data_IF_529604964434
#
_entry.id   IF_529604964434
#
_cell.length_a   1.000
_cell.length_b   1.000
_cell.length_c   1.000
_cell.angle_alpha   90.00
_cell.angle_beta   90.00
_cell.angle_gamma   90.00
#
_symmetry.space_group_name_H-M   'P 1'
#
loop_
_entity.id
_entity.type
_entity.pdbx_description
1 polymer ?
#
# COMPACT_ATOMS: atom_id res chain seq x y z
N UNK A 1 -7.21 -7.66 -5.94
CA UNK A 1 -7.69 -6.31 -5.27
C UNK A 1 -6.42 -5.60 -5.10
N UNK A 2 -5.60 -5.46 -4.12
CA UNK A 2 -4.52 -4.65 -4.05
C UNK A 2 -3.55 -4.11 -4.98
N UNK A 3 -3.21 -5.39 -5.70
CA UNK A 3 -2.58 -4.92 -7.24
C UNK A 3 -3.55 -3.92 -8.30
N UNK A 4 -4.40 -4.66 -8.22
CA UNK A 4 -5.29 -3.41 -8.91
C UNK A 4 -5.24 -2.57 -8.51
N UNK A 5 -5.59 -2.00 -7.27
CA UNK A 5 -5.21 -0.48 -7.57
C UNK A 5 -4.02 -0.16 -7.36
N UNK A 6 -2.92 -0.76 -7.20
CA UNK A 6 -1.51 -0.30 -7.48
C UNK A 6 -1.27 -0.36 -8.94
N UNK A 7 -1.88 -0.99 -9.82
CA UNK A 7 -1.48 -1.22 -11.30
C UNK A 7 -2.45 -0.19 -11.97
N UNK A 8 -3.40 0.47 -11.52
CA UNK A 8 -4.38 1.47 -12.53
C UNK A 8 -4.19 2.61 -11.70
N UNK A 9 -3.39 3.46 -10.87
CA UNK A 9 -3.35 4.55 -10.31
C UNK A 9 -1.41 4.86 -10.87
N UNK A 10 -1.65 5.91 -11.10
CA UNK A 10 0.08 6.75 -11.29
C UNK A 10 0.66 7.00 -10.22
N UNK A 11 -0.73 7.16 -9.00
CA UNK A 11 -0.27 7.17 -7.56
C UNK A 11 1.14 6.42 -6.68
N UNK A 12 0.76 5.31 -7.00
CA UNK A 12 1.53 4.00 -6.45
C UNK A 12 2.46 3.28 -7.71
N UNK A 13 3.12 2.84 -7.15
CA UNK A 13 3.75 2.15 -7.99
C UNK A 13 4.63 0.85 -7.18
N UNK A 14 5.04 -0.25 -7.68
CA UNK A 14 5.31 -1.66 -7.94
C UNK A 14 6.43 -1.72 -8.69
N UNK A 15 7.93 -1.61 -8.03
CA UNK A 15 8.92 -2.39 -8.83
C UNK A 15 9.17 -3.50 -9.20
N UNK A 16 8.31 -4.46 -8.72
CA UNK A 16 8.61 -5.79 -9.08
C UNK A 16 8.07 -6.49 -10.01
N UNK A 17 8.68 -7.16 -10.67
CA UNK A 17 8.25 -7.47 -12.18
C UNK A 17 6.61 -8.67 -11.89
N UNK A 18 5.86 -8.24 -12.88
CA UNK A 18 4.63 -8.95 -12.65
C UNK A 18 4.75 -10.42 -12.26
N UNK A 19 5.45 -11.29 -13.13
CA UNK A 19 5.12 -12.62 -12.67
C UNK A 19 5.98 -12.90 -11.31
N UNK A 20 6.79 -11.91 -11.01
CA UNK A 20 7.46 -12.67 -9.53
C UNK A 20 6.73 -11.42 -8.42
N UNK A 21 5.46 -11.12 -8.54
CA UNK A 21 4.74 -10.18 -7.27
C UNK A 21 4.36 -11.21 -6.23
N UNK A 22 4.60 -11.05 -5.17
CA UNK A 22 4.16 -12.14 -4.07
C UNK A 22 2.73 -11.64 -3.31
N UNK A 23 2.54 -12.94 -3.49
CA UNK A 23 0.99 -13.23 -3.14
C UNK A 23 1.14 -12.56 -1.13
N UNK A 24 1.75 -12.52 -0.60
CA UNK A 24 1.99 -12.98 0.51
C UNK A 24 2.47 -11.45 1.54
N UNK A 25 3.72 -10.89 0.61
CA UNK A 25 3.97 -9.29 0.76
C UNK A 25 4.33 -8.37 -0.35
N UNK A 26 3.47 -7.62 -0.24
CA UNK A 26 3.03 -6.46 -1.14
C UNK A 26 4.36 -5.36 -1.18
N UNK A 27 5.10 -4.82 -1.15
CA UNK A 27 5.69 -3.79 -1.34
C UNK A 27 5.30 -2.86 -2.14
N UNK A 28 4.96 -1.45 -1.97
CA UNK A 28 4.49 -0.59 -3.28
C UNK A 28 5.35 0.87 -2.15
N UNK A 29 5.18 2.06 -3.47
CA UNK A 29 5.55 3.15 -3.23
C UNK A 29 4.64 4.51 -3.79
N UNK A 30 4.74 5.09 -3.01
CA UNK A 30 3.97 6.48 -3.82
C UNK A 30 4.80 7.68 -5.02
N UNK A 31 3.61 7.88 -5.36
CA UNK A 31 4.62 8.59 -6.59
C UNK A 31 5.77 9.62 -6.27
N UNK A 32 4.93 10.43 -5.17
CA UNK A 32 5.76 11.27 -4.33
C UNK A 32 6.44 10.66 -2.35
N UNK A 33 7.35 10.34 -2.65
CA UNK A 33 7.50 9.42 -1.24
C UNK A 33 7.66 11.12 -0.29
N UNK A 34 7.17 12.60 -0.16
CA UNK A 34 7.20 13.36 0.42
C UNK A 34 5.65 12.92 1.30
N UNK A 35 5.00 12.68 1.20
CA UNK A 35 3.70 12.19 1.39
C UNK A 35 3.70 10.43 2.10
N UNK A 36 4.64 9.77 2.15
CA UNK A 36 5.40 8.18 3.27
C UNK A 36 4.87 8.43 4.41
N UNK A 37 5.23 9.63 5.44
CA UNK A 37 4.75 10.16 6.76
C UNK A 37 3.81 10.14 6.71
N UNK A 38 2.98 10.94 6.03
CA UNK A 38 1.54 11.56 5.82
C UNK A 38 0.51 10.15 5.77
N UNK A 39 0.81 9.42 4.77
CA UNK A 39 0.26 7.91 4.75
C UNK A 39 0.24 6.72 5.67
N UNK A 40 1.49 7.08 5.94
CA UNK A 40 1.56 6.09 7.56
C UNK A 40 0.84 6.37 8.90
N UNK A 41 0.76 7.74 8.96
CA UNK A 41 0.00 7.99 9.82
C UNK A 41 -1.41 8.32 9.76
N UNK A 42 -2.16 8.63 8.68
CA UNK A 42 -3.60 8.34 8.44
C UNK A 42 -3.33 6.90 8.35
N UNK A 43 -3.13 6.42 7.79
CA UNK A 43 -3.46 4.56 7.81
C UNK A 43 -3.62 4.06 9.11
N UNK A 44 -2.79 4.62 9.94
CA UNK A 44 -2.47 4.23 11.37
C UNK A 44 -3.58 4.49 11.81
N UNK A 45 -4.37 5.86 11.88
CA UNK A 45 -5.36 6.26 12.76
C UNK A 45 -6.37 5.77 12.34
N UNK A 46 -6.75 4.90 10.56
CA UNK A 46 -7.39 4.25 9.64
C UNK A 46 -7.45 2.66 10.38
N UNK A 47 -6.30 2.63 12.01
CA UNK A 47 -6.54 0.94 12.06
C UNK A 47 -5.81 -0.10 10.96
N UNK A 48 -5.19 0.77 9.87
CA UNK A 48 -4.49 -0.24 9.33
C UNK A 48 -3.05 0.21 9.49
N UNK A 49 -2.55 -1.02 10.77
CA UNK A 49 -1.15 -1.10 10.89
C UNK A 49 -0.17 -1.30 10.75
N UNK A 50 0.86 -1.50 10.89
CA UNK A 50 2.17 -2.18 10.10
C UNK A 50 2.98 -1.80 8.50
N UNK A 51 2.21 -1.05 7.79
CA UNK A 51 2.49 -1.04 6.80
C UNK A 51 3.87 -0.24 6.35
N UNK A 52 4.60 0.38 7.17
CA UNK A 52 5.85 1.00 7.32
C UNK A 52 6.51 -0.15 6.16
N UNK A 53 7.08 0.27 5.07
CA UNK A 53 8.01 -0.60 4.46
C UNK A 53 9.47 -0.85 4.71
N UNK A 54 10.34 -1.67 4.41
CA UNK A 54 11.89 -2.15 4.94
C UNK A 54 12.88 -0.98 4.64
N UNK A 55 13.69 -0.22 6.22
CA UNK A 55 14.39 1.05 6.09
C UNK A 55 14.99 1.05 4.44
N UNK A 56 16.11 0.14 3.75
CA UNK A 56 16.26 0.06 2.53
C UNK A 56 15.58 0.15 1.44
N UNK A 57 14.01 -0.19 1.21
CA UNK A 57 13.85 0.29 -0.04
C UNK A 57 12.67 2.18 -0.14
N UNK A 58 12.39 1.93 1.60
CA UNK A 58 11.09 2.95 1.86
C UNK A 58 10.00 2.43 1.62
N UNK A 59 9.02 3.66 1.46
CA UNK A 59 7.49 3.73 0.97
C UNK A 59 6.84 2.46 2.27
N UNK A 60 5.95 1.49 1.61
CA UNK A 60 5.02 0.50 2.14
C UNK A 60 5.01 -0.57 1.65
N UNK A 61 4.87 -1.46 2.49
CA UNK A 61 4.37 -3.03 2.49
C UNK A 61 3.24 -3.68 3.49
N UNK A 62 2.20 -4.28 2.46
CA UNK A 62 1.14 -5.08 3.24
C UNK A 62 1.43 -6.39 3.34
N UNK A 63 1.69 -7.34 4.52
CA UNK A 63 1.76 -8.34 4.75
C UNK A 63 0.49 -8.59 4.97
N UNK A 64 0.01 -9.77 3.58
CA UNK A 64 -1.48 -10.23 3.63
C UNK A 64 -0.95 -11.77 4.17
N UNK A 65 -0.75 -12.33 5.13
CA UNK A 65 -0.67 -13.89 5.33
C UNK A 65 -1.90 -14.26 5.29
N UNK A 66 -1.94 -15.76 5.03
CA UNK A 66 -3.47 -16.54 5.67
C UNK A 66 -3.99 -15.86 7.06
N UNK A 67 -4.19 -15.31 8.22
CA UNK A 67 -4.72 -14.69 8.81
C UNK A 67 -5.52 -13.59 8.84
N UNK A 68 -4.56 -12.87 7.17
CA UNK A 68 -5.56 -11.38 7.23
C UNK A 68 -6.51 -11.81 6.35
N UNK A 69 -7.64 -11.46 6.73
CA UNK A 69 -9.28 -11.25 6.30
C UNK A 69 -9.01 -10.87 5.03
N UNK A 70 -9.92 -10.75 4.17
CA UNK A 70 -10.40 -10.02 3.05
C UNK A 70 -10.52 -8.35 3.00
N UNK A 71 -11.49 -8.50 4.12
CA UNK A 71 -12.25 -7.01 4.47
C UNK A 71 -11.10 -6.01 4.91
N UNK A 72 -9.93 -6.77 5.54
CA UNK A 72 -8.94 -5.75 5.80
C UNK A 72 -7.66 -5.26 4.77
N UNK A 73 -7.43 -6.38 3.86
CA UNK A 73 -7.08 -5.87 1.82
C UNK A 73 -8.23 -4.52 1.40
N UNK A 74 -9.80 -4.36 1.19
CA UNK A 74 -10.46 -4.23 0.91
C UNK A 74 -10.52 -2.98 1.53
N UNK A 75 -10.04 -2.94 3.17
CA UNK A 75 -10.08 -1.87 3.91
C UNK A 75 -8.76 -0.63 3.51
N UNK A 76 -8.21 -1.29 3.31
CA UNK A 76 -6.43 -0.58 2.48
C UNK A 76 -6.76 -0.65 1.75
N UNK A 77 -7.86 -1.30 0.59
CA UNK A 77 -7.68 -0.55 -0.76
C UNK A 77 -8.37 0.44 -1.20
N UNK A 78 -9.59 0.66 0.13
CA UNK A 78 -10.47 1.86 -0.45
C UNK A 78 -9.82 3.06 0.76
N UNK A 79 -8.90 2.77 1.68
CA UNK A 79 -8.23 4.00 2.15
C UNK A 79 -7.50 4.67 0.86
N UNK A 80 -6.55 3.57 0.16
CA UNK A 80 -5.88 4.02 -0.85
C UNK A 80 -6.06 4.83 -1.97
N UNK A 81 -7.36 4.14 -2.33
CA UNK A 81 -8.60 5.31 -3.44
C UNK A 81 -8.59 6.38 -2.67
N UNK A 82 -9.14 6.75 -1.09
CA UNK A 82 -9.34 7.80 -0.89
C UNK A 82 -7.96 8.78 -0.59
N UNK A 83 -7.43 8.37 0.02
CA UNK A 83 -6.07 8.62 0.31
C UNK A 83 -5.39 9.41 -1.33
N UNK A 84 -4.97 9.11 -2.29
CA UNK A 84 -4.87 9.46 -4.00
C UNK A 84 -6.11 10.56 -4.38
N UNK A 85 -6.86 10.71 -3.62
CA UNK A 85 -8.11 11.22 -4.38
C UNK A 85 -7.90 12.65 -3.31
N UNK A 86 -7.60 12.47 -2.25
CA UNK A 86 -6.86 13.73 -1.68
C UNK A 86 -5.84 14.17 -1.74
N UNK A 87 -4.79 13.54 -1.87
CA UNK A 87 -3.35 13.87 -2.05
C UNK A 87 -2.60 13.98 -3.25
N UNK A 88 -3.12 13.20 -4.46
CA UNK A 88 -2.88 13.55 -5.93
C UNK A 88 -3.74 14.49 -6.53
#
# INVERSE_FOLDING_TARGET
LLYGVIDNSDFYRNDVAQANRSRMNVPFQLADNALDKVFLEESFAAGLHALKGHRVVGGMRASIYNAMPIEGVKALTDFMIDFERRHG
#
